data_IF_201793434858
#
_entry.id   IF_201793434858
#
_cell.length_a   1.000
_cell.length_b   1.000
_cell.length_c   1.000
_cell.angle_alpha   90.00
_cell.angle_beta   90.00
_cell.angle_gamma   90.00
#
_symmetry.space_group_name_H-M   'P 1'
#
loop_
_entity.id
_entity.type
_entity.pdbx_description
1 polymer ?
#
# COMPACT_ATOMS: atom_id res chain seq x y z
N UNK A 1 -3.79 17.63 16.12
CA UNK A 1 -2.40 17.47 14.86
C UNK A 1 -1.79 18.88 15.18
N UNK A 2 -2.09 20.03 15.07
CA UNK A 2 -1.39 21.34 15.45
C UNK A 2 -0.71 21.29 16.87
N UNK A 3 -1.55 20.82 17.94
CA UNK A 3 -1.12 20.82 19.21
C UNK A 3 -0.10 19.89 19.51
N UNK A 4 0.23 18.48 18.88
CA UNK A 4 0.97 18.00 19.21
C UNK A 4 2.37 18.14 18.58
N UNK A 5 2.02 18.76 17.60
CA UNK A 5 3.58 19.36 16.61
C UNK A 5 3.94 20.30 17.34
N UNK A 6 3.76 21.27 17.82
CA UNK A 6 4.18 22.38 18.62
C UNK A 6 4.13 21.92 20.00
N UNK A 7 4.14 20.78 20.43
CA UNK A 7 4.60 20.30 22.02
C UNK A 7 5.79 19.72 21.46
N UNK A 8 5.95 19.12 20.18
CA UNK A 8 7.04 18.08 20.41
C UNK A 8 8.29 19.01 19.57
N UNK A 9 7.89 20.38 18.55
CA UNK A 9 9.23 21.39 18.64
C UNK A 9 9.58 21.89 19.73
N UNK A 10 8.65 21.74 20.83
CA UNK A 10 9.09 22.52 22.16
C UNK A 10 10.04 21.72 22.93
N UNK A 11 10.43 20.29 22.41
CA UNK A 11 10.92 19.37 23.56
C UNK A 11 10.53 18.35 24.02
N UNK A 12 8.78 18.25 23.61
CA UNK A 12 8.56 17.34 24.31
C UNK A 12 7.86 15.94 23.10
N UNK A 13 8.72 15.00 24.23
CA UNK A 13 8.49 13.41 23.11
C UNK A 13 6.85 13.13 23.57
N UNK A 14 6.35 12.60 22.28
CA UNK A 14 4.75 12.19 22.27
C UNK A 14 4.60 11.12 21.90
N UNK A 15 4.06 10.20 22.82
CA UNK A 15 3.32 8.99 22.36
C UNK A 15 1.71 8.86 21.41
N UNK A 16 1.97 8.83 20.19
CA UNK A 16 0.45 8.32 19.93
C UNK A 16 0.09 7.28 19.25
N UNK A 17 -0.71 6.85 20.33
CA UNK A 17 -1.64 5.51 19.83
C UNK A 17 -2.66 5.66 18.78
N UNK A 18 -2.82 4.51 17.78
CA UNK A 18 -3.80 4.74 16.73
C UNK A 18 -3.45 3.22 16.28
N UNK A 19 -4.77 2.74 15.54
CA UNK A 19 -4.96 1.74 14.67
C UNK A 19 -5.16 2.20 13.02
N UNK A 20 -5.15 3.47 13.06
CA UNK A 20 -4.97 4.19 11.31
C UNK A 20 -3.90 4.22 11.15
N UNK A 21 -3.26 3.70 10.29
CA UNK A 21 -1.77 3.23 9.60
C UNK A 21 -1.77 4.71 9.06
N UNK A 22 -2.40 5.24 8.16
CA UNK A 22 -2.35 6.36 7.35
C UNK A 22 -1.63 7.47 8.32
N UNK A 23 -2.51 7.90 9.44
CA UNK A 23 -2.09 8.82 10.19
C UNK A 23 -0.84 8.42 10.82
N UNK A 24 -0.26 7.36 11.13
CA UNK A 24 0.92 7.43 12.00
C UNK A 24 2.22 7.66 10.73
N UNK A 25 1.76 7.74 9.22
CA UNK A 25 2.62 8.29 8.19
C UNK A 25 3.12 9.65 8.67
N UNK A 26 1.57 10.04 8.67
CA UNK A 26 1.87 11.35 8.73
C UNK A 26 2.59 12.01 9.56
N UNK A 27 2.29 11.58 10.90
CA UNK A 27 2.08 12.58 12.51
C UNK A 27 3.74 12.47 12.99
N UNK A 28 4.05 10.58 13.36
CA UNK A 28 5.28 9.78 13.91
C UNK A 28 6.11 10.19 13.43
N UNK A 29 7.24 10.41 14.18
CA UNK A 29 8.69 9.75 13.93
C UNK A 29 9.11 8.75 13.55
N UNK A 30 9.10 7.89 14.78
CA UNK A 30 9.05 6.23 14.92
C UNK A 30 7.94 5.76 14.78
N UNK A 31 7.63 4.64 14.39
CA UNK A 31 6.07 3.75 14.52
C UNK A 31 6.95 2.32 15.25
N UNK A 32 5.58 1.63 16.01
CA UNK A 32 6.23 0.23 16.64
C UNK A 32 4.92 -0.11 16.46
N UNK A 33 5.56 -1.24 15.92
CA UNK A 33 3.89 -2.29 15.10
C UNK A 33 3.99 -3.28 16.44
N UNK A 34 2.42 -3.30 17.05
CA UNK A 34 1.90 -4.27 17.91
C UNK A 34 0.84 -5.25 17.35
N UNK A 35 1.37 -6.27 17.81
CA UNK A 35 0.21 -7.78 17.62
C UNK A 35 0.06 -8.08 18.86
N UNK A 36 -1.44 -8.47 19.30
CA UNK A 36 -1.52 -9.62 20.05
C UNK A 36 -0.95 -9.28 21.66
N UNK A 37 -0.42 -7.75 21.74
CA UNK A 37 0.59 -7.32 22.99
C UNK A 37 1.90 -7.07 22.56
N UNK A 38 2.25 -7.72 21.43
CA UNK A 38 4.08 -7.53 21.74
C UNK A 38 4.34 -6.38 20.47
N UNK A 39 5.80 -5.77 20.57
CA UNK A 39 5.82 -5.25 19.39
C UNK A 39 6.51 -6.02 18.68
N UNK A 40 6.41 -6.34 17.32
CA UNK A 40 6.66 -6.79 16.16
C UNK A 40 7.35 -6.40 15.14
N UNK A 41 7.44 -4.96 14.64
CA UNK A 41 8.36 -4.17 14.65
C UNK A 41 8.67 -2.55 14.72
N UNK A 42 9.66 -2.13 15.15
CA UNK A 42 9.41 -0.44 15.23
C UNK A 42 10.63 0.34 14.38
N UNK A 43 10.70 1.01 13.60
CA UNK A 43 11.99 2.14 12.89
C UNK A 43 10.50 3.17 12.62
N UNK A 44 11.63 4.00 11.81
CA UNK A 44 10.66 4.61 11.26
C UNK A 44 9.60 4.71 10.30
N UNK A 45 8.85 5.11 9.73
CA UNK A 45 8.00 4.69 8.47
C UNK A 45 8.57 3.81 6.99
N UNK A 46 9.75 4.55 6.64
CA UNK A 46 10.76 4.19 5.31
C UNK A 46 11.82 2.73 6.01
N UNK A 47 11.79 2.54 7.16
CA UNK A 47 12.58 1.30 7.81
C UNK A 47 11.81 0.14 7.38
N UNK A 48 10.38 0.57 8.26
CA UNK A 48 9.26 -0.23 8.35
C UNK A 48 8.88 -0.78 6.78
N UNK A 49 8.91 0.12 5.60
CA UNK A 49 8.30 -0.39 4.45
C UNK A 49 9.14 -1.34 3.65
N UNK A 50 11.10 -0.73 4.17
CA UNK A 50 12.02 -1.49 3.52
C UNK A 50 12.05 -2.98 3.97
N UNK A 51 11.02 -3.37 5.02
CA UNK A 51 11.01 -4.99 5.79
C UNK A 51 10.03 -5.71 4.48
N UNK A 52 9.55 -5.14 3.89
CA UNK A 52 8.87 -5.79 3.03
C UNK A 52 9.34 -5.63 1.42
N UNK A 53 9.99 -6.49 0.98
CA UNK A 53 10.61 -6.22 -0.22
C UNK A 53 9.89 -6.83 -1.33
N UNK A 54 9.89 -5.92 -2.44
CA UNK A 54 9.37 -6.25 -3.74
C UNK A 54 7.71 -6.30 -3.76
N UNK A 55 6.91 -5.62 -2.85
CA UNK A 55 5.41 -5.48 -2.80
C UNK A 55 5.44 -3.38 -3.41
N UNK A 56 4.46 -3.85 -4.54
CA UNK A 56 4.35 -2.90 -5.63
C UNK A 56 2.90 -2.88 -5.50
N UNK A 57 2.26 -1.45 -6.00
CA UNK A 57 1.05 -1.03 -6.26
C UNK A 57 0.84 0.03 -7.52
N UNK A 58 0.11 -0.78 -8.61
CA UNK A 58 0.15 -0.13 -9.56
C UNK A 58 -1.45 0.10 -9.79
N UNK A 59 -1.29 1.70 -10.13
CA UNK A 59 -2.81 1.74 -10.25
C UNK A 59 -3.08 2.50 -11.81
N UNK A 60 -4.54 2.53 -12.03
CA UNK A 60 -4.34 2.61 -13.92
C UNK A 60 -5.50 3.48 -14.21
N UNK A 61 -5.87 4.68 -14.21
CA UNK A 61 -7.12 4.76 -14.94
C UNK A 61 -7.11 4.10 -16.16
N UNK A 62 -8.69 3.45 -16.16
CA UNK A 62 -9.41 2.63 -17.42
C UNK A 62 -10.52 2.92 -16.99
N UNK A 63 -11.33 3.62 -17.93
CA UNK A 63 -12.60 4.36 -18.13
C UNK A 63 -13.79 3.10 -18.23
N UNK A 64 -13.37 2.03 -19.00
CA UNK A 64 -14.25 0.47 -19.19
C UNK A 64 -13.41 -0.60 -18.91
N UNK A 65 -13.42 -1.35 -17.85
CA UNK A 65 -12.95 -2.68 -17.86
C UNK A 65 -13.58 -3.65 -17.84
N UNK A 66 -13.94 -4.68 -18.57
CA UNK A 66 -15.00 -6.05 -18.72
C UNK A 66 -14.45 -6.84 -17.33
N UNK A 67 -14.96 -7.90 -16.76
CA UNK A 67 -14.77 -8.21 -15.83
C UNK A 67 -13.91 -9.12 -16.36
N UNK A 68 -13.88 -10.03 -17.59
CA UNK A 68 -13.24 -10.80 -18.35
C UNK A 68 -11.61 -10.29 -18.32
N UNK A 69 -11.25 -9.00 -18.50
CA UNK A 69 -9.88 -8.21 -18.43
C UNK A 69 -9.59 -8.40 -17.37
N UNK A 70 -10.09 -7.91 -15.90
CA UNK A 70 -10.02 -8.10 -14.94
C UNK A 70 -9.38 -8.93 -13.62
N UNK A 71 -10.12 -10.43 -14.53
CA UNK A 71 -9.52 -11.71 -14.01
C UNK A 71 -8.47 -11.48 -14.51
N UNK A 72 -8.36 -11.82 -15.69
CA UNK A 72 -6.99 -11.92 -16.62
C UNK A 72 -6.04 -11.05 -16.00
N UNK A 73 -6.08 -9.88 -15.42
CA UNK A 73 -5.52 -9.18 -15.03
C UNK A 73 -4.96 -9.94 -13.66
N UNK A 74 -5.72 -10.08 -12.61
CA UNK A 74 -5.47 -10.69 -11.53
C UNK A 74 -4.63 -12.06 -11.18
N UNK A 75 -5.15 -12.94 -12.57
CA UNK A 75 -4.37 -14.01 -12.68
C UNK A 75 -2.52 -13.67 -12.74
N UNK A 76 -2.34 -12.74 -13.69
CA UNK A 76 -1.01 -12.65 -13.62
C UNK A 76 -0.20 -12.89 -12.60
N UNK A 77 1.11 -13.15 -13.05
CA UNK A 77 2.04 -13.58 -12.20
C UNK A 77 2.34 -12.75 -11.17
N UNK A 78 2.86 -12.92 -9.72
CA UNK A 78 3.00 -12.54 -8.57
C UNK A 78 1.49 -11.33 -8.17
N UNK A 79 0.64 -11.00 -8.96
CA UNK A 79 -0.37 -9.77 -8.56
C UNK A 79 -1.36 -11.05 -7.42
N UNK A 80 -1.66 -10.79 -6.08
CA UNK A 80 -2.09 -11.04 -5.45
C UNK A 80 -3.82 -10.31 -4.74
N UNK A 81 -3.72 -9.44 -4.93
CA UNK A 81 -4.97 -8.54 -5.05
C UNK A 81 -5.03 -7.50 -6.17
N UNK A 82 -6.76 -7.45 -6.45
CA UNK A 82 -7.12 -6.49 -7.62
C UNK A 82 -8.65 -6.29 -7.06
N UNK A 83 -8.49 -4.97 -7.51
CA UNK A 83 -9.56 -4.27 -7.11
C UNK A 83 -9.79 -2.99 -8.73
N UNK A 84 -10.86 -2.95 -8.68
CA UNK A 84 -11.46 -2.08 -9.70
C UNK A 84 -12.71 -0.95 -9.52
N UNK A 85 -12.54 0.24 -8.92
CA UNK A 85 -13.67 1.13 -8.55
C UNK A 85 -13.90 2.47 -9.13
N UNK A 86 -14.80 2.52 -9.73
CA UNK A 86 -15.10 3.70 -10.54
C UNK A 86 -13.85 4.57 -11.46
N UNK A 87 -13.36 3.46 -12.57
CA UNK A 87 -12.58 3.84 -13.89
C UNK A 87 -11.47 3.84 -13.18
N UNK A 88 -10.75 3.23 -11.93
CA UNK A 88 -9.43 3.12 -11.31
C UNK A 88 -9.38 1.20 -11.00
N UNK A 89 -8.42 0.97 -11.67
CA UNK A 89 -8.00 -0.62 -11.32
C UNK A 89 -6.29 -0.58 -10.46
N UNK A 90 -6.55 -1.10 -9.56
CA UNK A 90 -5.39 -1.41 -8.78
C UNK A 90 -5.35 -2.63 -8.28
N UNK A 91 -3.50 -2.75 -8.98
CA UNK A 91 -2.81 -4.44 -8.45
C UNK A 91 -1.75 -4.33 -7.77
N UNK A 92 -2.01 -5.27 -6.82
CA UNK A 92 -0.84 -5.03 -6.06
C UNK A 92 -0.37 -6.57 -6.40
N UNK A 93 1.02 -6.04 -6.43
CA UNK A 93 1.97 -7.18 -6.30
C UNK A 93 2.99 -7.38 -5.42
N UNK A 94 3.54 -8.84 -5.33
CA UNK A 94 4.26 -9.20 -4.10
C UNK A 94 5.66 -10.07 -5.21
N UNK A 95 6.46 -9.52 -4.91
CA UNK A 95 8.02 -9.80 -5.88
C UNK A 95 7.22 -9.63 -7.01
N UNK A 96 8.44 -10.17 -8.52
CA UNK A 96 8.69 -9.66 -9.25
C UNK A 96 9.04 -8.82 -9.67
N UNK A 97 9.95 -8.52 -10.95
CA UNK A 97 10.19 -7.50 -11.74
C UNK A 97 9.91 -7.19 -12.96
N UNK A 98 9.77 -5.73 -13.50
CA UNK A 98 9.03 -5.50 -14.74
C UNK A 98 7.62 -5.74 -14.57
N UNK A 99 6.80 -5.61 -13.34
CA UNK A 99 5.50 -5.61 -12.90
C UNK A 99 4.58 -5.17 -14.11
N UNK A 100 4.69 -3.59 -13.80
CA UNK A 100 4.26 -2.61 -14.43
C UNK A 100 3.92 -2.64 -16.01
N UNK A 101 5.64 -3.25 -16.49
CA UNK A 101 5.49 -3.13 -18.20
C UNK A 101 4.49 -4.31 -18.32
N UNK A 102 4.64 -5.73 -17.57
CA UNK A 102 3.76 -6.70 -18.03
C UNK A 102 2.48 -6.37 -18.05
N UNK A 103 1.77 -5.41 -17.23
CA UNK A 103 0.31 -5.04 -17.28
C UNK A 103 0.53 -4.01 -18.50
N UNK A 104 1.23 -2.85 -18.60
CA UNK A 104 0.90 -2.04 -19.94
C UNK A 104 0.99 -3.14 -21.27
N UNK A 105 1.82 -4.14 -21.29
CA UNK A 105 1.69 -4.83 -22.67
C UNK A 105 0.47 -5.56 -22.93
N UNK A 106 -0.35 -5.78 -21.63
CA UNK A 106 -1.17 -6.53 -21.36
C UNK A 106 -2.21 -5.40 -21.81
N UNK A 107 -2.30 -4.43 -21.34
CA UNK A 107 -3.46 -3.21 -22.26
C UNK A 107 -3.53 -3.29 -23.45
N UNK A 108 -2.10 -3.00 -23.74
CA UNK A 108 -1.69 -2.94 -25.17
C UNK A 108 -2.42 -3.88 -26.34
N UNK A 109 -1.69 -5.26 -25.47
CA UNK A 109 -2.12 -5.80 -26.39
C UNK A 109 -3.69 -6.45 -26.96
N UNK A 110 -4.57 -6.14 -25.66
CA UNK A 110 -6.01 -5.93 -25.28
C UNK A 110 -6.64 -4.78 -26.46
N UNK A 111 -5.62 -3.89 -26.53
CA UNK A 111 -6.17 -2.34 -27.38
C UNK A 111 -7.24 -2.00 -26.09
N UNK A 112 -7.05 -1.83 -24.74
CA UNK A 112 -7.65 -0.91 -23.65
C UNK A 112 -6.97 0.20 -23.76
N UNK A 113 -8.17 1.23 -23.39
CA UNK A 113 -7.88 2.80 -23.23
C UNK A 113 -7.23 2.81 -22.11
N UNK A 114 -6.58 3.49 -21.03
CA UNK A 114 -6.02 4.10 -20.33
C UNK A 114 -5.61 5.03 -19.93
N UNK A 115 -5.70 6.05 -19.21
CA UNK A 115 -5.36 7.28 -18.57
C UNK A 115 -3.93 7.13 -17.88
N UNK A 116 -4.17 8.03 -16.83
CA UNK A 116 -2.90 7.80 -15.69
C UNK A 116 -2.53 7.01 -15.08
N UNK A 117 -1.16 6.48 -15.05
CA UNK A 117 -1.00 5.50 -14.17
C UNK A 117 -0.14 5.41 -13.40
N UNK A 118 0.02 5.13 -11.69
CA UNK A 118 0.91 5.13 -10.82
C UNK A 118 1.36 4.39 -10.48
N UNK A 119 2.48 4.33 -10.16
CA UNK A 119 3.24 3.13 -9.47
C UNK A 119 3.81 3.60 -7.81
N UNK A 120 2.96 2.55 -6.58
CA UNK A 120 3.21 3.38 -5.69
C UNK A 120 4.51 2.86 -4.35
N UNK A 121 5.55 2.97 -3.87
CA UNK A 121 5.61 2.32 -2.48
C UNK A 121 4.16 1.80 -1.60
N UNK A 122 4.82 0.59 -0.86
CA UNK A 122 3.91 0.10 0.28
C UNK A 122 3.67 1.17 0.91
N UNK A 123 2.76 0.79 1.67
CA UNK A 123 2.07 2.34 2.69
C UNK A 123 2.37 1.28 4.05
N UNK A 124 2.55 1.84 4.99
CA UNK A 124 2.23 0.93 6.65
C UNK A 124 0.99 0.21 6.72
N UNK A 125 -0.30 -0.08 6.34
CA UNK A 125 -0.77 -0.77 6.18
C UNK A 125 -0.70 -2.20 5.18
N UNK A 126 0.25 -1.73 4.47
CA UNK A 126 0.92 -3.15 3.84
C UNK A 126 2.02 -3.74 4.49
N UNK A 127 2.36 -3.39 5.17
CA UNK A 127 3.94 -3.67 6.32
C UNK A 127 2.72 -4.26 7.51
N UNK A 128 1.88 -3.75 7.97
CA UNK A 128 1.02 -4.32 8.71
C UNK A 128 0.58 -6.02 8.27
N UNK A 129 0.08 -5.75 7.20
CA UNK A 129 -0.59 -7.06 6.95
C UNK A 129 0.33 -8.19 6.33
N UNK A 130 1.58 -7.73 6.05
CA UNK A 130 2.69 -8.76 5.45
C UNK A 130 3.41 -9.03 6.78
N UNK A 131 3.67 -8.25 7.97
CA UNK A 131 4.17 -8.75 8.78
C UNK A 131 3.05 -10.08 9.75
N UNK A 132 1.69 -9.19 10.03
CA UNK A 132 0.82 -10.00 10.67
C UNK A 132 -0.23 -11.00 9.95
N UNK A 133 -0.12 -10.79 8.57
CA UNK A 133 -1.22 -11.83 8.06
C UNK A 133 -2.41 -11.37 8.03
N UNK A 134 -2.66 -10.18 8.48
CA UNK A 134 -3.91 -9.80 8.93
C UNK A 134 -4.31 -8.88 8.32
N UNK A 135 -6.04 -8.62 8.14
CA UNK A 135 -6.35 -7.24 7.95
C UNK A 135 -6.20 -6.19 8.85
N UNK A 136 -5.92 -4.46 8.84
CA UNK A 136 -6.33 -3.79 9.98
C UNK A 136 -7.58 -3.70 9.71
N UNK A 137 -8.35 -4.46 10.80
CA UNK A 137 -10.15 -4.22 10.84
C UNK A 137 -10.27 -2.92 12.08
N UNK A 138 -11.59 -2.05 11.36
CA UNK A 138 -11.97 -0.85 12.09
C UNK A 138 -13.15 -1.63 13.56
N UNK A 139 -12.16 -1.27 14.45
CA UNK A 139 -12.89 -1.89 15.43
C UNK A 139 -14.05 -0.98 16.45
#
# INVERSE_FOLDING_TARGET
MYKRQKLNEEGATIVYTTHYMEEAEQICTRIAIMDKGQQIAIGTKDELKKMIKNTETVSIEIPELQEENLEALGSMEHVYKTEYDEGKLTLNFSGGTHNLIHVLDYLKDKNLVFGRVYSELPTLNDVFLEITGKELRDV
#
